data_IF_281073673472
#
_entry.id   IF_281073673472
#
_cell.length_a   1.000
_cell.length_b   1.000
_cell.length_c   1.000
_cell.angle_alpha   90.00
_cell.angle_beta   90.00
_cell.angle_gamma   90.00
#
_symmetry.space_group_name_H-M   'P 1'
#
loop_
_entity.id
_entity.type
_entity.pdbx_description
1 polymer ?
#
# COMPACT_ATOMS: atom_id res chain seq x y z
N UNK A 1 -1.52 -16.11 -19.23
CA UNK A 1 -2.49 -16.39 -18.25
C UNK A 1 -3.20 -14.49 -18.01
N UNK A 2 -3.93 -14.83 -18.93
CA UNK A 2 -5.20 -13.70 -18.04
C UNK A 2 -5.31 -13.61 -16.46
N UNK A 3 -5.72 -12.31 -15.86
CA UNK A 3 -6.05 -11.88 -14.78
C UNK A 3 -7.42 -13.23 -14.66
N UNK A 4 -8.42 -12.60 -15.58
CA UNK A 4 -9.39 -13.67 -15.49
C UNK A 4 -8.96 -15.63 -15.37
N UNK A 5 -8.54 -15.58 -16.04
CA UNK A 5 -7.81 -17.42 -16.04
C UNK A 5 -7.29 -17.02 -14.63
N UNK A 6 -6.44 -16.76 -14.11
CA UNK A 6 -6.06 -17.20 -13.07
C UNK A 6 -6.98 -17.56 -11.64
N UNK A 7 -7.89 -15.85 -11.92
CA UNK A 7 -8.96 -16.14 -10.88
C UNK A 7 -10.12 -17.00 -11.10
N UNK A 8 -10.52 -17.58 -11.92
CA UNK A 8 -10.98 -19.24 -12.57
C UNK A 8 -10.54 -20.34 -12.14
N UNK A 9 -9.18 -20.38 -11.77
CA UNK A 9 -7.63 -21.41 -11.62
C UNK A 9 -8.08 -21.67 -9.95
N UNK A 10 -8.48 -20.31 -9.15
CA UNK A 10 -7.91 -20.02 -7.69
C UNK A 10 -9.42 -20.60 -7.16
N UNK A 11 -10.67 -19.80 -7.80
CA UNK A 11 -11.63 -20.65 -7.50
C UNK A 11 -12.61 -22.11 -7.93
N UNK A 12 -11.67 -23.23 -9.12
CA UNK A 12 -11.73 -24.08 -9.34
C UNK A 12 -10.80 -24.56 -8.07
N UNK A 13 -10.30 -24.15 -7.72
CA UNK A 13 -9.10 -24.92 -6.75
C UNK A 13 -9.83 -24.69 -5.50
N UNK A 14 -10.10 -23.52 -4.90
CA UNK A 14 -10.63 -23.44 -3.37
C UNK A 14 -12.31 -23.52 -3.46
N UNK A 15 -12.86 -23.54 -4.29
CA UNK A 15 -14.56 -23.24 -4.69
C UNK A 15 -14.84 -21.75 -4.37
N UNK A 16 -14.14 -20.89 -3.58
CA UNK A 16 -14.23 -19.88 -3.71
C UNK A 16 -12.73 -18.65 -3.26
N UNK A 17 -12.48 -17.31 -3.85
CA UNK A 17 -11.44 -16.78 -3.17
C UNK A 17 -12.34 -15.67 -2.31
N UNK A 18 -10.83 -15.06 -1.33
CA UNK A 18 -11.57 -13.90 -0.70
C UNK A 18 -11.71 -12.55 -1.70
N UNK A 19 -12.40 -11.56 -0.88
CA UNK A 19 -12.07 -10.48 -1.78
C UNK A 19 -10.78 -9.87 -2.26
N UNK A 20 -9.51 -10.28 -0.65
CA UNK A 20 -8.41 -9.87 -0.66
C UNK A 20 -7.90 -10.54 -2.12
N UNK A 21 -7.50 -11.80 -2.06
CA UNK A 21 -7.09 -12.47 -3.29
C UNK A 21 -7.89 -11.93 -4.73
N UNK A 22 -8.51 -11.96 -4.94
CA UNK A 22 -9.51 -11.24 -6.62
C UNK A 22 -8.78 -10.05 -6.33
N UNK A 23 -8.43 -9.19 -5.77
CA UNK A 23 -8.14 -7.54 -5.38
C UNK A 23 -6.24 -7.61 -6.36
N UNK A 24 -5.47 -8.52 -5.54
CA UNK A 24 -4.34 -8.84 -5.21
C UNK A 24 -4.17 -9.80 -6.68
N UNK A 25 -4.36 -10.68 -7.17
CA UNK A 25 -4.61 -11.33 -8.65
C UNK A 25 -4.74 -9.82 -9.58
N UNK A 26 -6.17 -9.21 -9.65
CA UNK A 26 -6.35 -8.43 -10.31
C UNK A 26 -4.97 -7.33 -10.91
N UNK A 27 -4.37 -6.91 -9.51
CA UNK A 27 -3.78 -5.40 -9.67
C UNK A 27 -2.45 -6.05 -9.41
N UNK A 28 -2.21 -6.89 -8.93
CA UNK A 28 -0.36 -6.99 -8.99
C UNK A 28 -0.39 -8.35 -9.78
N UNK A 29 -0.82 -9.44 -10.50
CA UNK A 29 -0.65 -10.45 -11.56
C UNK A 29 1.05 -10.12 -12.76
N UNK A 30 1.49 -10.84 -12.77
CA UNK A 30 2.76 -10.59 -13.56
C UNK A 30 2.20 -10.30 -15.09
N UNK A 31 2.33 -9.27 -15.54
CA UNK A 31 2.01 -8.59 -16.93
C UNK A 31 0.93 -8.21 -17.45
N UNK A 32 -0.20 -8.96 -16.95
CA UNK A 32 -1.73 -8.45 -17.11
C UNK A 32 -2.63 -8.32 -15.35
N UNK A 33 -1.51 -7.66 -14.96
CA UNK A 33 -2.51 -7.13 -13.51
C UNK A 33 -2.21 -5.25 -14.07
N UNK A 34 -2.96 -5.18 -13.23
CA UNK A 34 -3.34 -3.26 -13.45
C UNK A 34 -2.31 -2.42 -13.22
N UNK A 35 -1.64 -2.51 -12.26
CA UNK A 35 -0.12 -2.30 -12.06
C UNK A 35 0.93 -2.49 -12.62
N UNK A 36 1.01 -3.77 -13.31
CA UNK A 36 1.75 -4.33 -14.32
C UNK A 36 1.98 -4.17 -15.27
N UNK A 37 0.68 -4.03 -16.73
CA UNK A 37 0.35 -3.97 -17.45
C UNK A 37 1.22 -2.84 -18.33
N UNK A 38 1.57 -2.93 -19.10
CA UNK A 38 2.58 -1.76 -19.86
C UNK A 38 1.57 -0.97 -20.66
N UNK A 39 0.37 -1.36 -20.80
CA UNK A 39 -0.59 -0.50 -21.46
C UNK A 39 -1.30 0.21 -21.29
N UNK A 40 -1.53 0.21 -20.25
CA UNK A 40 -2.48 0.98 -19.34
C UNK A 40 -1.44 2.02 -18.93
N UNK A 41 -1.90 3.31 -18.92
CA UNK A 41 -1.24 4.70 -18.34
C UNK A 41 -1.83 4.25 -16.79
N UNK A 42 -1.62 4.03 -15.62
CA UNK A 42 -2.41 4.34 -14.24
C UNK A 42 -2.16 5.14 -13.50
N UNK A 43 -1.34 5.71 -13.79
CA UNK A 43 -1.14 7.07 -12.27
C UNK A 43 -1.02 8.88 -13.66
N UNK A 44 -1.47 9.27 -12.77
CA UNK A 44 -1.12 11.06 -14.05
C UNK A 44 -2.60 11.35 -14.46
N UNK A 45 -2.68 12.67 -15.42
CA UNK A 45 -3.41 13.55 -16.36
C UNK A 45 -4.09 12.37 -16.92
N UNK A 46 -3.58 11.53 -17.48
CA UNK A 46 -4.09 10.27 -18.81
C UNK A 46 -4.10 9.12 -17.98
N UNK A 47 -3.78 9.24 -17.04
CA UNK A 47 -4.12 7.66 -16.19
C UNK A 47 -5.52 6.97 -15.87
N UNK A 48 -5.75 6.23 -15.51
CA UNK A 48 -6.85 5.96 -14.66
C UNK A 48 -7.15 6.60 -13.60
N UNK A 49 -6.01 7.18 -12.65
CA UNK A 49 -5.86 8.11 -11.44
C UNK A 49 -5.35 8.95 -11.31
N UNK A 50 -5.27 10.02 -10.30
CA UNK A 50 -4.46 11.07 -10.36
C UNK A 50 -4.07 11.34 -8.75
N UNK A 51 -2.09 11.12 -8.64
CA UNK A 51 -2.52 11.47 -7.05
C UNK A 51 -1.66 12.57 -6.51
N UNK A 52 -1.80 13.32 -5.51
CA UNK A 52 -1.12 14.39 -4.86
C UNK A 52 0.16 14.68 -5.76
N UNK A 53 1.38 13.81 -5.48
CA UNK A 53 2.36 13.64 -6.31
C UNK A 53 2.28 13.93 -7.77
N UNK A 54 1.31 14.18 -8.56
CA UNK A 54 1.07 13.94 -9.90
C UNK A 54 0.97 15.46 -10.21
N UNK A 55 0.01 16.45 -9.26
CA UNK A 55 -0.33 17.45 -9.73
C UNK A 55 0.28 18.50 -9.15
N UNK A 56 1.25 18.20 -8.08
CA UNK A 56 2.05 19.74 -7.62
C UNK A 56 3.25 19.06 -6.89
N UNK A 57 4.33 19.53 -7.18
CA UNK A 57 6.01 19.46 -6.31
C UNK A 57 5.34 20.00 -4.80
N UNK A 58 4.61 21.12 -4.98
CA UNK A 58 3.99 21.65 -3.17
C UNK A 58 3.28 20.81 -2.62
N UNK A 59 3.50 19.98 -2.82
CA UNK A 59 2.58 18.09 -1.80
C UNK A 59 4.23 17.48 -1.41
N UNK A 60 5.29 17.41 -2.19
CA UNK A 60 6.26 17.01 -1.66
C UNK A 60 7.06 18.06 -0.71
N UNK A 61 6.95 19.49 -0.84
CA UNK A 61 7.91 20.11 -0.52
C UNK A 61 6.97 20.03 1.36
N UNK A 62 5.69 20.58 0.99
CA UNK A 62 5.11 20.57 2.53
C UNK A 62 5.39 19.36 3.52
N UNK A 63 5.48 18.58 2.76
CA UNK A 63 6.28 16.89 3.50
C UNK A 63 6.96 17.14 4.06
N UNK A 64 8.50 17.65 3.22
CA UNK A 64 9.17 17.62 4.18
C UNK A 64 9.62 18.70 5.05
N UNK A 65 8.86 19.73 4.89
CA UNK A 65 8.81 20.59 5.90
C UNK A 65 8.20 20.37 7.29
N UNK A 66 7.17 19.78 6.70
CA UNK A 66 6.64 19.10 8.26
C UNK A 66 7.56 18.52 9.08
N UNK A 67 8.34 17.07 7.90
CA UNK A 67 9.66 16.61 8.37
C UNK A 67 10.77 17.24 9.11
N UNK A 68 11.20 18.27 8.73
CA UNK A 68 12.44 19.16 9.31
C UNK A 68 11.98 19.98 10.47
N UNK A 69 10.46 20.38 10.30
CA UNK A 69 9.86 20.74 11.55
C UNK A 69 10.31 19.62 12.71
N UNK A 70 9.92 18.85 12.72
CA UNK A 70 9.61 17.70 14.01
C UNK A 70 11.55 17.31 14.23
N UNK A 71 12.04 16.95 13.09
CA UNK A 71 13.57 16.80 13.31
C UNK A 71 14.57 18.18 12.74
N UNK A 72 14.80 19.08 13.53
CA UNK A 72 15.32 20.57 12.70
C UNK A 72 16.98 20.68 12.49
N UNK A 73 17.21 19.58 13.37
CA UNK A 73 18.83 19.16 13.16
C UNK A 73 18.99 18.25 12.16
N UNK A 74 18.41 17.85 11.29
CA UNK A 74 19.05 16.57 10.47
C UNK A 74 20.16 17.42 9.50
N UNK A 75 20.77 16.85 8.93
CA UNK A 75 22.07 17.03 8.33
C UNK A 75 22.29 15.71 7.69
N UNK A 76 21.82 14.49 7.42
CA UNK A 76 21.48 13.48 7.17
C UNK A 76 20.68 12.34 7.02
N UNK A 77 19.43 12.19 6.37
CA UNK A 77 18.75 11.35 5.85
C UNK A 77 18.53 10.36 5.13
N UNK A 78 17.79 9.23 5.49
CA UNK A 78 17.29 8.04 4.53
C UNK A 78 15.97 7.82 4.34
N UNK A 79 16.13 8.40 3.38
CA UNK A 79 14.48 8.26 2.84
C UNK A 79 13.81 6.81 2.47
N UNK A 80 12.54 6.46 2.79
CA UNK A 80 11.99 5.27 2.49
C UNK A 80 10.60 5.42 2.18
N UNK A 81 10.61 5.13 0.97
CA UNK A 81 8.89 5.51 0.30
C UNK A 81 8.63 4.32 0.10
N UNK A 82 7.11 4.12 0.48
CA UNK A 82 6.01 2.90 0.40
C UNK A 82 4.68 3.01 -0.99
N UNK A 83 4.98 1.73 -1.76
CA UNK A 83 4.05 2.61 -2.76
C UNK A 83 4.74 3.69 -3.99
N UNK A 84 5.68 4.43 -4.35
CA UNK A 84 6.28 5.18 -4.73
C UNK A 84 5.59 5.78 -6.24
N UNK A 85 4.94 4.67 -7.12
CA UNK A 85 4.26 5.23 -7.97
C UNK A 85 5.01 5.35 -8.92
N UNK A 86 4.98 6.69 -9.52
CA UNK A 86 6.01 7.30 -10.48
C UNK A 86 7.32 7.61 -10.35
N UNK A 87 7.14 7.86 -9.25
CA UNK A 87 8.90 8.31 -8.33
C UNK A 87 8.61 10.06 -8.32
N UNK A 88 7.70 10.51 -8.11
CA UNK A 88 7.50 11.65 -8.46
C UNK A 88 7.95 12.73 -6.75
N UNK A 89 7.25 11.72 -5.74
CA UNK A 89 6.79 12.60 -4.09
C UNK A 89 8.62 11.73 -3.92
N UNK A 90 9.30 11.56 -3.86
CA UNK A 90 10.67 11.28 -3.76
C UNK A 90 11.70 12.28 -4.54
N UNK A 91 11.19 12.32 -5.73
CA UNK A 91 12.12 13.00 -6.45
C UNK A 91 11.79 14.52 -5.83
N UNK A 92 10.71 14.98 -5.64
CA UNK A 92 10.41 16.02 -5.08
C UNK A 92 10.83 16.28 -3.46
N UNK A 93 10.97 15.48 -2.81
CA UNK A 93 11.74 15.62 -1.64
C UNK A 93 13.28 15.83 -1.72
N UNK A 94 13.96 14.48 -2.51
CA UNK A 94 15.18 14.74 -2.53
C UNK A 94 15.84 15.98 -3.27
N UNK A 95 15.21 16.58 -3.93
CA UNK A 95 15.62 17.92 -4.84
C UNK A 95 15.46 19.15 -3.18
N UNK A 96 13.68 18.84 -2.55
CA UNK A 96 14.08 20.39 -1.61
C UNK A 96 15.19 19.95 -0.62
N UNK A 97 15.46 18.49 -0.11
CA UNK A 97 16.22 18.92 0.67
C UNK A 97 17.76 19.00 0.36
N UNK A 98 17.87 18.72 -1.30
CA UNK A 98 19.38 18.91 -1.42
C UNK A 98 19.11 20.67 -1.18
N UNK A 99 18.39 21.75 -1.93
CA UNK A 99 17.92 23.06 -1.93
C UNK A 99 18.27 23.13 -0.21
N UNK A 100 17.82 22.47 1.08
CA UNK A 100 18.42 22.59 2.33
C UNK A 100 19.80 22.44 2.93
N UNK A 101 20.41 21.99 1.90
CA UNK A 101 21.83 21.61 2.15
C UNK A 101 21.57 20.19 3.19
N UNK A 102 20.83 19.34 3.01
CA UNK A 102 21.01 18.39 3.77
C UNK A 102 20.74 17.14 2.86
N UNK A 103 21.83 16.12 3.27
CA UNK A 103 22.81 15.00 3.10
C UNK A 103 21.77 13.89 2.63
N UNK A 104 21.27 13.24 1.52
CA UNK A 104 20.23 12.24 1.29
C UNK A 104 20.77 10.64 1.51
N UNK A 105 21.44 10.42 2.49
CA UNK A 105 22.55 9.10 2.40
C UNK A 105 21.92 7.78 1.31
N UNK A 106 21.17 7.45 1.57
CA UNK A 106 19.93 6.11 1.27
C UNK A 106 18.70 6.56 0.91
N UNK A 107 18.49 6.23 -0.43
CA UNK A 107 17.00 6.10 -0.74
C UNK A 107 16.52 4.73 -0.42
N UNK A 108 15.53 4.31 -0.02
CA UNK A 108 15.09 2.73 -0.16
C UNK A 108 13.24 2.82 -0.40
N UNK A 109 13.22 2.26 -1.53
CA UNK A 109 11.53 1.92 -2.21
C UNK A 109 11.03 0.23 -1.57
N UNK A 110 9.94 0.50 -1.01
CA UNK A 110 8.72 -0.77 -1.59
C UNK A 110 7.92 -0.71 -2.14
N UNK A 111 8.57 -1.73 -3.19
CA UNK A 111 7.48 -1.55 -4.50
C UNK A 111 7.42 -3.27 -5.27
N UNK A 112 6.47 -3.36 -5.28
CA UNK A 112 6.21 -4.91 -5.64
C UNK A 112 6.23 -5.27 -7.77
N UNK A 113 5.52 -3.74 -7.80
CA UNK A 113 5.63 -3.95 -9.85
C UNK A 113 6.70 -3.39 -10.36
N UNK A 114 7.08 -4.77 -11.33
CA UNK A 114 8.06 -4.52 -12.27
C UNK A 114 7.75 -3.41 -13.00
N UNK A 115 6.89 -2.61 -13.19
CA UNK A 115 6.82 -1.49 -14.15
C UNK A 115 7.28 -0.33 -13.41
N UNK A 116 6.98 0.19 -11.81
CA UNK A 116 7.04 0.86 -11.26
C UNK A 116 8.80 1.22 -10.80
N UNK A 117 9.50 0.08 -10.71
CA UNK A 117 10.62 -0.25 -10.56
C UNK A 117 11.27 -0.10 -11.62
N UNK A 118 11.03 -0.35 -12.77
CA UNK A 118 11.96 0.52 -13.77
C UNK A 118 11.75 1.70 -14.05
N UNK A 119 10.15 2.39 -13.57
CA UNK A 119 10.35 3.69 -14.25
C UNK A 119 10.80 4.46 -13.00
N UNK A 120 10.83 3.90 -12.21
CA UNK A 120 12.04 4.68 -10.87
C UNK A 120 12.78 4.93 -10.84
N UNK A 121 13.89 3.74 -11.05
CA UNK A 121 15.14 3.13 -11.90
C UNK A 121 15.81 4.02 -12.82
N UNK A 122 14.46 4.60 -13.98
CA UNK A 122 15.31 5.78 -15.12
C UNK A 122 15.61 6.98 -14.23
N UNK A 123 14.31 7.35 -13.43
CA UNK A 123 14.44 8.47 -12.68
C UNK A 123 15.32 8.87 -10.97
N UNK A 124 15.93 8.00 -10.50
CA UNK A 124 16.29 7.63 -9.13
C UNK A 124 16.99 6.48 -9.33
N UNK A 125 18.21 6.70 -10.31
CA UNK A 125 18.90 5.00 -10.33
C UNK A 125 19.21 4.27 -8.99
N UNK A 126 19.52 5.56 -7.75
CA UNK A 126 20.61 4.80 -6.82
C UNK A 126 19.14 4.04 -5.55
N UNK A 127 18.15 4.47 -6.27
CA UNK A 127 17.12 3.75 -5.38
C UNK A 127 16.79 2.19 -5.23
N UNK A 128 17.53 2.01 -3.73
CA UNK A 128 17.33 0.25 -3.13
C UNK A 128 15.72 0.00 -3.51
N UNK A 129 15.41 -1.41 -4.17
CA UNK A 129 14.18 -1.86 -4.07
C UNK A 129 13.84 -2.92 -3.04
N UNK A 130 12.89 -2.74 -2.53
CA UNK A 130 12.05 -4.06 -1.34
C UNK A 130 10.83 -4.55 -1.72
N UNK A 131 10.81 -5.57 -1.59
CA UNK A 131 9.73 -6.16 -1.61
C UNK A 131 8.80 -6.28 -0.30
N UNK A 132 9.83 -6.66 0.94
CA UNK A 132 9.52 -6.29 2.21
C UNK A 132 10.54 -5.07 3.44
N UNK A 133 9.27 -4.62 4.04
CA UNK A 133 10.30 -3.88 4.57
C UNK A 133 11.48 -4.84 5.83
N UNK A 134 11.23 -5.71 6.57
CA UNK A 134 12.11 -6.10 7.20
C UNK A 134 13.42 -5.96 6.41
N UNK A 135 13.77 -6.41 5.11
CA UNK A 135 14.97 -5.89 4.19
C UNK A 135 15.99 -4.75 4.47
N UNK A 136 14.87 -3.68 4.78
CA UNK A 136 15.26 -2.25 4.93
C UNK A 136 16.19 -2.20 5.80
N UNK A 137 17.55 -2.35 6.22
CA UNK A 137 18.46 -1.95 7.08
C UNK A 137 18.13 -0.27 7.30
N UNK A 138 17.99 -0.12 8.55
CA UNK A 138 17.87 1.18 9.10
C UNK A 138 19.09 1.68 10.35
N UNK A 139 20.10 2.86 9.82
CA UNK A 139 21.62 3.01 10.48
C UNK A 139 20.28 4.42 11.81
N UNK A 140 20.99 3.48 13.17
CA UNK A 140 20.25 5.11 14.23
C UNK A 140 21.08 5.75 14.41
N UNK A 141 21.74 5.94 13.70
CA UNK A 141 22.54 7.22 13.99
C UNK A 141 22.62 8.43 12.94
N UNK A 142 21.63 8.17 12.10
CA UNK A 142 21.18 9.08 10.52
C UNK A 142 19.51 9.16 11.25
N UNK A 143 18.80 10.32 10.68
CA UNK A 143 17.72 10.59 10.54
C UNK A 143 16.59 9.63 9.67
N UNK A 144 15.60 8.61 9.97
CA UNK A 144 15.27 8.47 8.47
C UNK A 144 13.35 9.23 8.55
N UNK A 145 13.18 9.34 7.34
CA UNK A 145 12.16 9.58 7.42
C UNK A 145 11.38 8.76 6.05
N UNK A 146 10.19 8.07 6.91
CA UNK A 146 9.06 7.10 6.17
C UNK A 146 8.08 8.15 5.95
N UNK A 147 7.43 7.69 4.35
CA UNK A 147 6.43 8.50 4.00
C UNK A 147 5.72 7.53 3.02
N UNK A 148 4.74 7.73 2.18
CA UNK A 148 3.70 7.42 1.32
C UNK A 148 2.58 7.81 1.07
N UNK A 149 2.17 7.95 -0.26
CA UNK A 149 1.00 8.80 -0.61
C UNK A 149 0.59 7.68 -0.98
N UNK A 150 -1.38 7.38 -0.56
CA UNK A 150 -1.87 6.69 -1.16
C UNK A 150 -1.22 4.83 -1.33
N UNK A 151 -1.15 4.58 -0.62
CA UNK A 151 -0.60 3.22 -0.33
C UNK A 151 -1.20 2.11 0.09
N UNK A 152 -1.81 2.79 1.43
CA UNK A 152 -3.16 1.52 2.13
C UNK A 152 -4.25 1.33 0.94
N UNK A 153 -4.47 2.23 0.63
CA UNK A 153 -5.47 2.26 -0.29
C UNK A 153 -5.82 0.61 -1.07
N UNK A 154 -4.38 0.63 -1.94
CA UNK A 154 -4.04 -0.26 -3.03
C UNK A 154 -3.54 -1.96 -2.34
N UNK A 155 -4.22 -1.95 -0.88
CA UNK A 155 -3.66 -3.13 -0.12
C UNK A 155 -5.32 -3.84 -0.32
N UNK A 156 -5.21 -5.42 -0.92
CA UNK A 156 -6.33 -5.85 -0.74
C UNK A 156 -6.61 -6.08 0.83
N UNK A 157 -8.08 -5.77 1.56
CA UNK A 157 -9.12 -6.01 2.37
C UNK A 157 -9.22 -7.34 2.33
N UNK A 158 -9.92 -8.30 3.64
CA UNK A 158 -10.52 -9.41 3.25
C UNK A 158 -11.92 -8.39 3.68
N UNK A 159 -13.00 -8.70 3.49
CA UNK A 159 -14.54 -8.10 3.75
C UNK A 159 -15.19 -8.78 4.49
N UNK A 160 -15.83 -8.74 5.71
CA UNK A 160 -16.74 -9.62 6.25
C UNK A 160 -18.16 -8.97 7.09
N UNK A 161 -19.01 -9.67 6.45
CA UNK A 161 -20.76 -9.39 6.92
C UNK A 161 -21.18 -9.64 8.14
N UNK A 162 -21.69 -8.84 8.68
CA UNK A 162 -22.01 -8.90 10.10
C UNK A 162 -23.56 -9.64 10.21
N UNK A 163 -24.15 -10.69 10.41
CA UNK A 163 -25.16 -11.55 10.54
C UNK A 163 -25.45 -12.58 11.57
N UNK A 164 -26.59 -12.42 11.62
CA UNK A 164 -26.81 -13.34 13.18
C UNK A 164 -25.84 -13.50 14.23
N UNK A 165 -24.82 -12.39 14.70
CA UNK A 165 -24.22 -11.93 15.59
C UNK A 165 -22.86 -12.79 15.38
N UNK A 166 -22.69 -12.37 14.20
CA UNK A 166 -21.39 -13.59 13.60
C UNK A 166 -20.73 -12.60 12.39
N UNK A 167 -19.56 -12.41 12.00
CA UNK A 167 -18.75 -12.14 10.82
C UNK A 167 -18.63 -12.95 10.32
N UNK A 168 -19.28 -13.20 8.75
CA UNK A 168 -19.13 -14.43 7.63
C UNK A 168 -18.31 -13.48 6.41
N UNK A 169 -17.34 -14.16 6.15
CA UNK A 169 -16.28 -13.61 5.37
C UNK A 169 -17.31 -13.44 3.48
N UNK A 170 -17.08 -12.13 3.41
CA UNK A 170 -17.19 -12.26 2.05
C UNK A 170 -16.09 -12.34 0.80
N UNK A 171 -16.82 -13.43 -0.14
CA UNK A 171 -15.88 -14.30 -1.03
C UNK A 171 -16.53 -14.29 -2.12
N UNK A 172 -15.73 -14.45 -3.61
CA UNK A 172 -15.91 -14.49 -4.30
C UNK A 172 -16.05 -16.61 -5.39
N UNK A 173 -17.40 -16.88 -5.80
CA UNK A 173 -17.50 -17.50 -6.66
C UNK A 173 -17.71 -17.76 -7.92
N UNK A 174 -17.59 -18.78 -8.92
CA UNK A 174 -18.23 -18.25 -10.37
C UNK A 174 -19.06 -19.73 -10.62
N UNK A 175 -20.44 -19.65 -10.46
CA UNK A 175 -22.00 -20.04 -10.86
C UNK A 175 -22.15 -19.80 -12.51
N UNK A 176 -22.38 -20.93 -13.16
CA UNK A 176 -22.76 -20.73 -14.57
C UNK A 176 -22.29 -19.59 -15.19
N UNK A 177 -20.90 -19.55 -15.32
CA UNK A 177 -20.24 -18.68 -15.70
C UNK A 177 -20.29 -16.97 -15.02
N UNK A 178 -21.25 -17.18 -14.11
CA UNK A 178 -21.06 -15.64 -13.72
C UNK A 178 -20.24 -15.46 -12.28
N UNK A 179 -19.58 -14.64 -11.93
CA UNK A 179 -19.12 -14.05 -10.50
C UNK A 179 -19.90 -13.92 -9.40
N UNK A 180 -20.14 -14.67 -8.00
CA UNK A 180 -21.03 -14.31 -7.09
C UNK A 180 -20.16 -14.41 -5.88
N UNK A 181 -20.91 -13.62 -5.00
CA UNK A 181 -20.83 -13.18 -3.58
C UNK A 181 -21.18 -14.30 -3.24
N UNK A 182 -20.47 -15.17 -1.72
CA UNK A 182 -20.80 -15.94 -1.29
C UNK A 182 -20.51 -15.52 0.19
N UNK A 183 -20.78 -16.24 0.95
CA UNK A 183 -20.69 -15.92 2.60
C UNK A 183 -20.14 -17.13 3.59
N UNK A 184 -18.75 -17.08 3.99
CA UNK A 184 -18.49 -18.28 4.76
C UNK A 184 -18.00 -17.60 6.65
N UNK A 185 -18.55 -18.90 7.00
CA UNK A 185 -18.11 -18.52 8.32
C UNK A 185 -16.69 -18.87 8.53
N UNK A 186 -16.60 -17.66 9.31
CA UNK A 186 -15.21 -17.95 9.37
C UNK A 186 -14.62 -17.64 11.27
N UNK A 187 -13.35 -18.41 11.26
CA UNK A 187 -12.93 -18.86 13.08
C UNK A 187 -12.20 -17.23 13.57
N UNK A 188 -12.27 -16.04 12.99
CA UNK A 188 -11.38 -15.35 13.42
C UNK A 188 -12.41 -14.20 13.67
N UNK A 189 -14.17 -14.38 13.28
CA UNK A 189 -15.36 -13.41 14.23
C UNK A 189 -15.13 -13.37 15.39
N UNK A 190 -14.86 -14.15 16.37
CA UNK A 190 -14.86 -13.68 17.99
C UNK A 190 -13.78 -12.94 17.88
N UNK A 191 -12.65 -13.15 17.17
CA UNK A 191 -11.52 -11.96 17.02
C UNK A 191 -11.10 -10.61 16.43
N UNK A 192 -12.30 -10.16 15.16
CA UNK A 192 -12.95 -9.22 14.95
C UNK A 192 -13.69 -8.53 15.89
N UNK A 193 -14.93 -9.43 16.49
CA UNK A 193 -15.96 -8.87 17.48
C UNK A 193 -15.17 -7.87 18.79
N UNK A 194 -13.84 -8.94 19.41
CA UNK A 194 -12.88 -8.56 20.72
C UNK A 194 -12.53 -6.80 19.93
N UNK A 195 -11.62 -7.18 18.86
CA UNK A 195 -11.04 -6.00 18.33
C UNK A 195 -11.65 -4.51 17.99
N UNK A 196 -12.65 -4.83 17.50
CA UNK A 196 -13.98 -3.65 17.29
C UNK A 196 -15.39 -3.59 18.21
N UNK A 197 -14.79 -3.76 19.61
CA UNK A 197 -15.44 -4.03 20.50
C UNK A 197 -16.36 -3.06 20.81
N UNK A 198 -15.27 -1.27 20.25
CA UNK A 198 -15.90 -0.06 20.83
C UNK A 198 -17.17 0.00 19.34
N UNK A 199 -17.20 -0.69 18.60
CA UNK A 199 -18.32 -0.44 17.49
C UNK A 199 -19.42 -1.40 17.89
N UNK A 200 -20.93 -0.90 17.34
CA UNK A 200 -22.16 -1.51 17.46
C UNK A 200 -22.09 -1.87 15.94
N UNK A 201 -22.33 -2.82 15.48
CA UNK A 201 -22.53 -3.65 14.22
C UNK A 201 -23.98 -3.81 14.22
N UNK A 202 -24.78 -3.50 12.87
CA UNK A 202 -26.11 -4.08 12.62
C UNK A 202 -25.98 -5.06 11.74
N UNK A 203 -26.93 -5.91 11.67
CA UNK A 203 -27.29 -7.06 10.52
C UNK A 203 -26.73 -6.06 9.18
N UNK A 204 -25.75 -7.09 8.58
CA UNK A 204 -25.72 -6.62 7.51
C UNK A 204 -24.17 -5.86 7.03
N UNK A 205 -23.93 -5.00 8.04
CA UNK A 205 -22.71 -4.16 8.18
C UNK A 205 -21.75 -5.35 7.90
N UNK A 206 -20.92 -3.99 6.88
CA UNK A 206 -19.40 -4.55 6.05
C UNK A 206 -18.16 -4.37 7.10
N UNK A 207 -17.31 -4.86 7.50
CA UNK A 207 -16.42 -4.44 8.14
C UNK A 207 -15.62 -4.95 6.99
N UNK A 208 -14.34 -4.07 6.43
CA UNK A 208 -13.22 -4.38 6.10
C UNK A 208 -11.78 -4.26 7.09
N UNK A 209 -10.99 -5.65 6.97
CA UNK A 209 -10.07 -5.64 7.44
C UNK A 209 -8.82 -6.47 6.97
N UNK A 210 -7.80 -5.62 7.06
CA UNK A 210 -6.54 -6.44 6.17
C UNK A 210 -5.26 -6.77 7.31
N UNK A 211 -5.34 -8.24 7.13
CA UNK A 211 -4.11 -8.63 8.29
C UNK A 211 -2.97 -7.89 7.65
N UNK A 212 -2.51 -7.73 6.26
CA UNK A 212 -1.22 -7.46 5.61
C UNK A 212 -0.94 -5.76 6.13
N UNK A 213 -1.89 -4.69 6.25
CA UNK A 213 -1.66 -3.57 6.98
C UNK A 213 -1.56 -3.87 8.26
N UNK A 214 -1.95 -5.06 9.21
CA UNK A 214 -1.58 -4.87 10.80
C UNK A 214 -0.45 -6.01 10.79
N UNK A 215 -0.12 -6.36 10.12
CA UNK A 215 1.53 -7.13 9.93
C UNK A 215 2.25 -5.88 9.89
N UNK A 216 2.49 -5.29 8.59
CA UNK A 216 3.43 -4.03 7.97
C UNK A 216 3.71 -2.85 9.89
N UNK A 217 2.07 -2.47 9.61
CA UNK A 217 2.48 -1.79 10.94
C UNK A 217 3.06 -2.17 12.59
N UNK A 218 2.84 -3.47 12.74
CA UNK A 218 3.67 -4.36 13.29
C UNK A 218 5.40 -4.12 13.20
N UNK A 219 5.87 -4.49 11.77
CA UNK A 219 7.03 -4.23 11.46
C UNK A 219 7.78 -2.82 11.81
N UNK A 220 6.85 -1.89 11.05
CA UNK A 220 7.12 -0.39 11.49
C UNK A 220 7.32 -0.39 12.55
N UNK A 221 6.44 -0.52 13.89
CA UNK A 221 6.53 -0.57 15.12
C UNK A 221 8.01 -0.78 15.61
N UNK A 222 8.55 -2.25 14.74
CA UNK A 222 9.65 -2.90 15.70
C UNK A 222 11.12 -2.06 15.17
N UNK A 223 10.75 -1.44 14.22
CA UNK A 223 11.97 -0.68 13.85
C UNK A 223 12.26 0.99 14.51
N UNK A 224 10.97 1.56 14.61
CA UNK A 224 10.56 2.91 14.97
C UNK A 224 11.50 3.25 16.49
N UNK A 225 12.62 3.27 16.62
CA UNK A 225 13.47 3.83 17.31
C UNK A 225 14.40 5.04 16.69
N UNK A 226 14.28 6.15 17.24
CA UNK A 226 14.19 7.54 16.29
C UNK A 226 13.96 7.60 14.94
N UNK A 227 12.87 7.79 14.51
CA UNK A 227 12.27 7.80 13.09
C UNK A 227 11.16 8.37 13.48
N UNK A 228 11.11 9.45 12.18
CA UNK A 228 9.79 10.20 12.10
C UNK A 228 9.11 9.25 10.78
N UNK A 229 8.24 8.92 10.92
CA UNK A 229 6.95 8.33 10.14
C UNK A 229 5.97 9.09 9.64
N UNK A 230 5.60 9.38 8.52
CA UNK A 230 4.27 9.94 8.08
C UNK A 230 3.44 9.56 7.01
N UNK A 231 2.21 8.95 7.05
CA UNK A 231 1.29 8.21 5.88
C UNK A 231 0.29 9.25 5.64
N UNK A 232 0.44 9.84 4.90
CA UNK A 232 -1.16 10.94 4.57
C UNK A 232 -1.79 9.77 3.87
N UNK A 233 -2.58 8.97 4.39
CA UNK A 233 -3.62 8.59 3.81
C UNK A 233 -4.81 9.54 3.62
N UNK A 234 -4.81 10.03 2.24
CA UNK A 234 -6.06 9.81 1.09
C UNK A 234 -7.17 9.47 1.08
N UNK A 235 -7.61 9.38 2.51
CA UNK A 235 -9.35 8.72 1.94
C UNK A 235 -9.71 9.54 1.44
N UNK A 236 -9.72 9.24 -0.55
CA UNK A 236 -10.48 10.03 -1.32
C UNK A 236 -12.11 9.91 -0.56
N UNK A 237 -12.40 11.11 -1.01
CA UNK A 237 -13.85 11.41 -0.65
C UNK A 237 -15.06 10.67 -1.15
#
# INVERSE_FOLDING_TARGET
MSVQQKIDLAIRASGSISIQDFVEISNFSKKDGFYNSKEIKKIGNKGHFITSPEISSLFGICLTNQFLSAFPDTKEVHLIEFGPGNGYLTLDILNYLKSKKIEVQKISILEKSDFFIKEIKKKIPSAEVFDDLQNIKINPNITSFFYSNEFFDAFGSKQYIHQNQKFNEIKITKINNEYKLVYEENLISVHLKNRYSNYEFEDKDILEHSVLIDNLLVQLKEKLKKIFFLVQLIMDT
#
